data_IF_490103711535
#
_entry.id   IF_490103711535
#
_cell.length_a   1.000
_cell.length_b   1.000
_cell.length_c   1.000
_cell.angle_alpha   90.00
_cell.angle_beta   90.00
_cell.angle_gamma   90.00
#
_symmetry.space_group_name_H-M   'P 1'
#
loop_
_entity.id
_entity.type
_entity.pdbx_description
1 polymer ?
#
# COMPACT_ATOMS: atom_id res chain seq x y z
N UNK A 1 32.84 -33.38 -24.64
CA UNK A 1 31.21 -32.86 -24.91
C UNK A 1 30.44 -32.54 -24.05
N UNK A 2 30.41 -33.61 -23.01
CA UNK A 2 29.74 -33.35 -21.74
C UNK A 2 29.59 -32.14 -20.74
N UNK A 3 31.25 -31.98 -20.80
CA UNK A 3 31.60 -30.81 -19.83
C UNK A 3 31.02 -29.13 -20.45
N UNK A 4 31.29 -28.77 -21.59
CA UNK A 4 30.58 -28.19 -22.95
C UNK A 4 29.24 -28.05 -22.55
N UNK A 5 28.44 -29.07 -23.18
CA UNK A 5 27.06 -29.12 -22.93
C UNK A 5 26.46 -28.34 -21.16
N UNK A 6 27.37 -29.18 -19.51
CA UNK A 6 26.99 -28.00 -18.30
C UNK A 6 27.33 -27.03 -18.83
N UNK A 7 28.69 -26.16 -19.41
CA UNK A 7 28.78 -24.97 -18.94
C UNK A 7 28.04 -24.14 -20.01
N UNK A 8 26.98 -24.72 -20.98
CA UNK A 8 26.52 -23.92 -21.77
C UNK A 8 24.66 -23.28 -20.76
N UNK A 9 24.75 -24.57 -20.13
CA UNK A 9 23.76 -24.60 -19.32
C UNK A 9 23.19 -24.01 -18.36
N UNK A 10 24.85 -23.42 -17.78
CA UNK A 10 25.04 -22.49 -16.40
C UNK A 10 25.35 -21.31 -16.99
N UNK A 11 25.28 -21.01 -18.45
CA UNK A 11 25.62 -19.59 -18.49
C UNK A 11 23.87 -19.31 -19.14
N UNK A 12 23.67 -20.19 -19.64
CA UNK A 12 21.65 -19.83 -19.57
C UNK A 12 20.97 -19.54 -18.74
N UNK A 13 21.24 -20.16 -17.17
CA UNK A 13 20.46 -19.69 -16.20
C UNK A 13 20.93 -18.63 -15.58
N UNK A 14 22.11 -17.93 -15.69
CA UNK A 14 23.01 -16.70 -15.18
C UNK A 14 22.05 -15.47 -15.57
N UNK A 15 21.60 -15.66 -16.81
CA UNK A 15 21.02 -14.04 -17.68
C UNK A 15 19.80 -13.44 -16.96
N UNK A 16 18.96 -14.49 -16.32
CA UNK A 16 17.57 -14.52 -15.71
C UNK A 16 18.03 -13.03 -14.58
N UNK A 17 19.01 -13.40 -13.90
CA UNK A 17 19.21 -12.66 -11.97
C UNK A 17 19.21 -11.24 -12.39
N UNK A 18 19.62 -10.72 -13.65
CA UNK A 18 19.82 -8.82 -13.81
C UNK A 18 18.42 -8.16 -14.41
N UNK A 19 17.65 -9.37 -14.81
CA UNK A 19 16.03 -8.58 -15.22
C UNK A 19 15.23 -8.15 -13.52
N UNK A 20 15.56 -8.83 -12.52
CA UNK A 20 14.04 -8.32 -11.52
C UNK A 20 15.14 -6.93 -10.40
N UNK A 21 14.61 -5.91 -11.08
CA UNK A 21 14.71 -4.66 -10.35
C UNK A 21 13.42 -5.28 -8.72
N UNK A 22 14.10 -5.29 -7.77
CA UNK A 22 13.26 -5.54 -6.53
C UNK A 22 12.94 -4.25 -6.57
N UNK A 23 11.63 -3.71 -6.56
CA UNK A 23 11.54 -2.34 -6.29
C UNK A 23 11.07 -2.72 -4.57
N UNK A 24 11.93 -2.52 -3.78
CA UNK A 24 11.77 -2.09 -2.25
C UNK A 24 11.14 -1.38 -2.05
N UNK A 25 10.85 -0.13 -2.21
CA UNK A 25 9.83 0.92 -2.31
C UNK A 25 8.49 0.61 -1.52
N UNK A 26 8.02 -0.18 -2.32
CA UNK A 26 6.50 -0.93 -2.34
C UNK A 26 6.53 -1.89 -0.51
N UNK A 27 7.62 -2.68 -1.10
CA UNK A 27 7.69 -3.44 0.62
C UNK A 27 8.39 -3.09 1.33
N UNK A 28 9.06 -1.82 1.92
CA UNK A 28 9.21 -0.64 2.78
C UNK A 28 7.80 0.32 2.99
N UNK A 29 7.04 -0.04 2.39
CA UNK A 29 5.82 1.14 2.65
C UNK A 29 4.70 -0.42 3.42
N UNK A 30 4.51 -0.69 2.85
CA UNK A 30 3.75 -2.33 3.29
C UNK A 30 4.03 -2.34 4.75
N UNK A 31 5.17 -2.46 5.35
CA UNK A 31 5.81 -2.56 6.69
C UNK A 31 5.32 -1.31 6.91
N UNK A 32 5.12 -0.45 6.82
CA UNK A 32 4.86 0.85 7.36
C UNK A 32 3.53 0.74 7.94
N UNK A 33 2.47 0.37 6.87
CA UNK A 33 1.16 -0.14 7.09
C UNK A 33 0.36 -1.06 8.29
N UNK A 34 0.54 -0.20 9.01
CA UNK A 34 -0.37 -1.17 10.19
C UNK A 34 -1.81 -1.28 10.03
N UNK A 35 -2.35 -2.41 10.53
CA UNK A 35 -4.06 -3.11 10.12
C UNK A 35 -4.71 -1.86 10.77
N UNK A 36 -4.05 -1.80 11.90
CA UNK A 36 -4.81 -1.19 13.24
C UNK A 36 -4.84 -0.08 13.08
N UNK A 37 -4.24 0.76 12.71
CA UNK A 37 -4.31 2.52 12.31
C UNK A 37 -5.39 2.73 11.12
N UNK A 38 -5.33 2.05 9.84
CA UNK A 38 -6.35 1.43 8.67
C UNK A 38 -8.02 1.41 9.82
N UNK A 39 -7.75 0.38 10.58
CA UNK A 39 -9.43 0.12 11.95
C UNK A 39 -9.78 1.22 12.57
N UNK A 40 -8.45 2.37 13.30
CA UNK A 40 -9.51 3.56 13.93
C UNK A 40 -9.88 4.55 12.69
N UNK A 41 -9.40 4.36 11.03
CA UNK A 41 -10.49 5.57 10.73
C UNK A 41 -11.35 5.01 10.11
N UNK A 42 -11.77 3.89 9.96
CA UNK A 42 -12.97 3.53 9.71
C UNK A 42 -14.17 3.53 11.33
N UNK A 43 -13.29 3.12 12.60
CA UNK A 43 -13.99 3.13 13.41
C UNK A 43 -14.24 4.96 13.97
N UNK A 44 -13.85 5.56 13.20
CA UNK A 44 -13.90 7.37 13.73
C UNK A 44 -15.40 7.72 12.59
N UNK A 45 -14.93 6.94 11.54
CA UNK A 45 -15.95 7.14 10.23
C UNK A 45 -17.20 6.63 10.32
N UNK A 46 -17.24 5.71 11.48
CA UNK A 46 -18.73 5.07 11.75
C UNK A 46 -18.82 5.66 12.80
N UNK A 47 -18.52 6.17 13.61
CA UNK A 47 -18.71 6.36 14.67
C UNK A 47 -20.40 7.59 14.98
N UNK A 48 -21.33 7.51 15.85
CA UNK A 48 -22.24 8.39 16.00
C UNK A 48 -21.85 9.71 15.87
N UNK A 49 -20.44 10.13 15.73
CA UNK A 49 -20.27 11.84 15.78
C UNK A 49 -20.84 12.03 14.47
N UNK A 50 -20.79 11.63 13.62
CA UNK A 50 -21.01 11.81 11.78
C UNK A 50 -22.59 11.33 11.53
N UNK A 51 -23.51 11.28 12.36
CA UNK A 51 -24.96 10.87 12.17
C UNK A 51 -25.30 10.18 10.58
N UNK A 52 -24.61 9.45 10.17
CA UNK A 52 -24.60 9.14 8.55
C UNK A 52 -23.78 9.86 7.82
N UNK A 53 -23.07 9.67 6.68
CA UNK A 53 -22.56 10.36 5.73
C UNK A 53 -23.74 10.52 4.00
N UNK A 54 -24.54 10.69 3.89
CA UNK A 54 -25.54 10.88 2.94
C UNK A 54 -24.95 12.19 2.19
N UNK A 55 -24.86 12.01 0.74
CA UNK A 55 -24.70 13.23 0.37
C UNK A 55 -25.25 14.81 0.61
N UNK A 56 -24.80 15.51 0.89
CA UNK A 56 -25.55 16.91 1.40
C UNK A 56 -25.61 17.03 2.81
N UNK A 57 -25.88 15.64 3.93
CA UNK A 57 -25.86 15.71 5.20
C UNK A 57 -25.18 16.53 6.07
N UNK A 58 -25.54 17.00 7.02
CA UNK A 58 -24.51 17.48 7.81
C UNK A 58 -23.13 16.64 8.31
N UNK A 59 -23.15 15.15 8.33
CA UNK A 59 -22.90 14.11 8.99
C UNK A 59 -21.11 13.83 7.71
N UNK A 60 -21.63 13.88 6.29
CA UNK A 60 -20.89 14.23 4.79
C UNK A 60 -19.83 15.11 5.05
N UNK A 61 -20.23 16.35 5.69
CA UNK A 61 -19.43 17.24 5.95
C UNK A 61 -18.32 17.34 6.46
N UNK A 62 -19.10 17.08 7.91
CA UNK A 62 -17.89 16.67 9.34
C UNK A 62 -16.92 15.35 8.97
N UNK A 63 -17.65 14.26 8.06
CA UNK A 63 -16.66 13.78 7.53
C UNK A 63 -15.59 13.97 6.39
N UNK A 64 -15.81 14.86 5.17
CA UNK A 64 -14.95 15.37 4.57
C UNK A 64 -14.33 16.62 5.46
N UNK A 65 -14.39 17.16 6.38
CA UNK A 65 -13.68 17.82 7.56
C UNK A 65 -12.74 17.33 7.67
N UNK A 66 -12.70 15.86 8.08
CA UNK A 66 -12.32 15.37 9.66
C UNK A 66 -10.90 14.76 8.01
N UNK A 67 -11.66 14.28 6.68
CA UNK A 67 -10.82 13.52 6.29
C UNK A 67 -9.71 14.74 5.40
N UNK A 68 -10.14 16.27 5.41
CA UNK A 68 -9.72 16.97 5.07
C UNK A 68 -7.95 17.39 5.71
N UNK A 69 -8.76 17.60 7.26
CA UNK A 69 -7.78 17.58 8.20
C UNK A 69 -6.62 16.25 8.23
N UNK A 70 -6.68 15.37 8.18
CA UNK A 70 -6.22 14.08 7.89
C UNK A 70 -5.03 14.00 6.69
N UNK A 71 -5.60 14.78 5.80
CA UNK A 71 -4.58 14.69 4.30
C UNK A 71 -3.51 16.11 4.72
N UNK A 72 -4.29 17.16 4.78
CA UNK A 72 -3.07 18.62 5.48
C UNK A 72 -2.08 17.77 6.67
N UNK A 73 -2.58 17.13 7.53
CA UNK A 73 -1.50 16.91 8.58
C UNK A 73 -0.59 15.93 7.58
N UNK A 74 -0.58 14.70 6.53
CA UNK A 74 0.18 13.79 5.86
C UNK A 74 0.68 14.90 5.08
N UNK A 75 0.07 15.65 4.42
CA UNK A 75 0.80 16.81 3.14
C UNK A 75 0.93 16.51 2.22
#
# INVERSE_FOLDING_TARGET
MKKIALFTILALLGSGVWAQDQDHSLLQCAQQLEATDLLKIVEELASPAYEGRLTGSPGFRKAAEYLAGEFESIG
#
